data_IF_587513899494
#
_entry.id   IF_587513899494
#
_cell.length_a   1.000
_cell.length_b   1.000
_cell.length_c   1.000
_cell.angle_alpha   90.00
_cell.angle_beta   90.00
_cell.angle_gamma   90.00
#
_symmetry.space_group_name_H-M   'P 1'
#
loop_
_entity.id
_entity.type
_entity.pdbx_description
1 polymer ?
#
# COMPACT_ATOMS: atom_id res chain seq x y z
N UNK A 1 -17.15 -6.41 -21.39
CA UNK A 1 -15.84 -5.55 -21.50
C UNK A 1 -14.73 -5.14 -20.87
N UNK A 2 -13.68 -5.97 -20.03
CA UNK A 2 -12.57 -5.78 -19.03
C UNK A 2 -11.77 -4.56 -19.78
N UNK A 3 -11.55 -3.28 -19.35
CA UNK A 3 -11.21 -2.33 -19.65
C UNK A 3 -9.51 -2.34 -19.19
N UNK A 4 -8.87 -3.11 -20.28
CA UNK A 4 -7.31 -3.39 -20.44
C UNK A 4 -6.44 -1.96 -19.98
N UNK A 5 -5.82 -1.95 -19.28
CA UNK A 5 -5.35 -0.75 -18.75
C UNK A 5 -3.92 -0.93 -19.56
N UNK A 6 -3.90 0.44 -20.37
CA UNK A 6 -2.77 0.51 -21.61
C UNK A 6 -1.80 0.85 -20.65
N UNK A 7 -0.38 0.39 -21.27
CA UNK A 7 0.55 1.78 -20.88
C UNK A 7 0.59 2.79 -20.51
N UNK A 8 -0.11 3.43 -21.69
CA UNK A 8 -0.42 5.16 -21.48
C UNK A 8 -0.71 5.50 -20.15
N UNK A 9 -2.21 4.65 -19.86
CA UNK A 9 -2.43 4.86 -18.64
C UNK A 9 -1.55 4.73 -17.13
N UNK A 10 -0.75 3.46 -17.65
CA UNK A 10 -0.12 3.24 -16.32
C UNK A 10 1.01 4.62 -16.50
N UNK A 11 1.63 4.93 -17.14
CA UNK A 11 2.56 5.68 -17.28
C UNK A 11 2.12 7.59 -16.95
N UNK A 12 0.32 8.01 -17.00
CA UNK A 12 -0.30 8.81 -16.54
C UNK A 12 0.36 8.60 -15.47
N UNK A 13 -0.63 7.36 -14.46
CA UNK A 13 -0.59 7.16 -13.52
C UNK A 13 0.43 7.76 -12.40
N UNK A 14 1.74 7.15 -13.03
CA UNK A 14 3.14 7.44 -12.60
C UNK A 14 3.34 8.88 -12.66
N UNK A 15 3.03 9.53 -13.50
CA UNK A 15 3.93 11.07 -13.23
C UNK A 15 2.68 11.96 -12.35
N UNK A 16 1.29 11.16 -12.45
CA UNK A 16 0.61 11.61 -11.65
C UNK A 16 1.25 11.24 -9.79
N UNK A 17 0.89 10.06 -9.77
CA UNK A 17 1.84 9.95 -8.16
C UNK A 17 3.44 10.63 -8.04
N UNK A 18 4.14 10.64 -8.75
CA UNK A 18 4.93 11.02 -8.31
C UNK A 18 4.97 12.42 -8.62
N UNK A 19 3.94 13.06 -9.13
CA UNK A 19 4.07 14.62 -9.30
C UNK A 19 3.96 14.98 -7.97
N UNK A 20 2.88 14.05 -6.88
CA UNK A 20 1.59 14.51 -6.04
C UNK A 20 3.01 14.17 -4.77
N UNK A 21 3.78 13.04 -4.46
CA UNK A 21 4.43 12.57 -3.21
C UNK A 21 5.79 12.25 -3.39
N UNK A 22 6.34 12.82 -5.00
CA UNK A 22 8.34 12.75 -4.80
C UNK A 22 8.47 13.58 -3.65
N UNK A 23 8.06 14.17 -2.65
CA UNK A 23 8.47 14.70 -1.74
C UNK A 23 7.55 14.52 -0.18
N UNK A 24 7.23 13.54 -0.37
CA UNK A 24 5.95 13.14 0.54
C UNK A 24 6.19 12.30 1.41
N UNK A 25 6.55 11.35 0.47
CA UNK A 25 6.91 9.61 0.43
C UNK A 25 8.57 9.48 1.50
N UNK A 26 8.21 8.58 2.03
CA UNK A 26 9.36 8.65 2.43
C UNK A 26 10.83 6.94 2.05
N UNK A 27 11.81 7.57 1.38
CA UNK A 27 12.49 6.62 0.94
C UNK A 27 13.79 6.38 1.60
N UNK A 28 14.00 6.68 3.13
CA UNK A 28 15.11 6.41 3.67
C UNK A 28 15.72 5.04 3.77
N UNK A 29 14.66 3.99 4.06
CA UNK A 29 14.77 2.92 4.04
C UNK A 29 15.31 1.96 3.01
N UNK A 30 15.51 2.56 1.77
CA UNK A 30 15.59 2.50 0.48
C UNK A 30 17.29 2.44 -0.08
N UNK A 31 18.37 3.60 0.28
CA UNK A 31 19.17 4.24 -0.30
C UNK A 31 20.24 2.95 -0.36
N UNK A 32 19.99 2.01 -0.29
CA UNK A 32 20.96 1.03 -0.76
C UNK A 32 20.47 0.08 -1.90
N UNK A 33 19.26 0.24 -2.38
CA UNK A 33 18.73 -0.38 -3.40
C UNK A 33 19.35 -0.34 -4.58
N UNK A 34 19.59 -0.92 -5.88
CA UNK A 34 19.29 -0.45 -7.07
C UNK A 34 17.98 0.15 -7.83
N UNK A 35 18.93 1.19 -8.67
CA UNK A 35 17.69 2.72 -8.84
C UNK A 35 16.02 2.25 -9.47
N UNK A 36 16.20 0.60 -10.27
CA UNK A 36 14.67 0.25 -10.55
C UNK A 36 13.92 -0.20 -9.81
N UNK A 37 14.78 -0.99 -8.43
CA UNK A 37 14.08 -1.24 -7.22
C UNK A 37 13.56 0.03 -6.48
N UNK A 38 14.56 0.91 -6.59
CA UNK A 38 13.70 1.84 -5.87
C UNK A 38 12.89 2.83 -6.45
N UNK A 39 13.15 2.74 -7.22
CA UNK A 39 11.41 3.29 -8.43
C UNK A 39 9.86 2.33 -7.96
N UNK A 40 10.53 1.13 -7.95
CA UNK A 40 9.04 0.35 -7.74
C UNK A 40 8.61 0.43 -6.40
N UNK A 41 9.70 0.29 -5.63
CA UNK A 41 9.01 0.87 -4.28
C UNK A 41 8.58 1.98 -4.01
N UNK A 42 9.00 3.25 -4.14
CA UNK A 42 8.28 4.65 -4.54
C UNK A 42 7.02 4.45 -5.05
N UNK A 43 6.88 3.68 -6.48
CA UNK A 43 5.44 3.51 -6.75
C UNK A 43 4.93 2.87 -6.17
N UNK A 44 5.09 1.66 -5.56
CA UNK A 44 4.04 0.76 -4.81
C UNK A 44 3.40 1.67 -3.24
N UNK A 45 4.09 2.63 -2.61
CA UNK A 45 3.50 3.36 -1.63
C UNK A 45 2.96 4.80 -2.21
N UNK A 46 3.57 5.25 -2.97
CA UNK A 46 2.77 6.08 -3.95
C UNK A 46 1.30 6.18 -4.71
N UNK A 47 1.33 4.69 -5.12
CA UNK A 47 0.13 4.43 -4.94
C UNK A 47 -1.24 3.85 -3.71
N UNK A 48 -0.16 3.30 -3.09
CA UNK A 48 -0.82 3.28 -1.53
C UNK A 48 -1.53 4.52 -0.91
N UNK A 49 -1.08 5.71 -1.06
CA UNK A 49 -1.34 6.80 -0.64
C UNK A 49 -1.87 7.71 -1.34
N UNK A 50 -1.86 7.19 -3.04
CA UNK A 50 -2.84 7.70 -3.58
C UNK A 50 -4.53 7.20 -3.66
N UNK A 51 -4.21 5.95 -3.34
CA UNK A 51 -5.42 5.50 -3.14
C UNK A 51 -6.50 5.84 -1.60
N UNK A 52 -5.46 5.86 -0.90
CA UNK A 52 -6.02 6.72 0.49
C UNK A 52 -6.44 8.24 0.41
N UNK A 53 -5.81 8.85 -0.63
CA UNK A 53 -6.19 10.43 -0.90
C UNK A 53 -7.14 10.27 -1.64
N UNK A 54 -7.55 9.87 -2.35
CA UNK A 54 -8.93 9.39 -3.22
C UNK A 54 -9.77 8.98 -2.49
N UNK A 55 -9.98 7.87 -1.68
CA UNK A 55 -10.99 7.34 -1.30
C UNK A 55 -11.44 7.61 0.08
N UNK A 56 -10.34 8.37 0.71
CA UNK A 56 -10.46 8.86 2.00
C UNK A 56 -11.15 10.24 2.29
N UNK A 57 -10.10 10.70 0.66
CA UNK A 57 -10.47 11.95 0.80
C UNK A 57 -9.60 13.03 1.60
N UNK A 58 -8.68 12.66 1.93
CA UNK A 58 -7.75 13.23 3.27
C UNK A 58 -6.40 13.45 2.24
N UNK A 59 -5.72 14.60 2.19
CA UNK A 59 -4.75 15.69 1.86
C UNK A 59 -3.65 14.39 1.53
N UNK A 60 -2.78 14.91 0.11
CA UNK A 60 -1.70 14.21 0.28
C UNK A 60 -0.45 14.24 1.35
N UNK A 61 -0.06 15.37 1.78
CA UNK A 61 0.76 14.91 3.13
C UNK A 61 -0.21 13.59 4.21
N UNK A 62 -0.63 13.50 4.45
CA UNK A 62 -1.65 13.05 5.56
C UNK A 62 -2.08 11.51 4.96
N UNK A 63 -1.68 11.26 3.89
CA UNK A 63 -1.50 9.79 2.89
C UNK A 63 -0.76 9.80 2.73
N UNK A 64 0.59 10.23 2.82
CA UNK A 64 1.91 9.96 2.80
C UNK A 64 2.23 9.31 4.64
N UNK A 65 1.72 10.35 5.33
CA UNK A 65 2.30 10.05 6.87
C UNK A 65 1.72 8.70 7.42
N UNK A 66 0.08 7.80 6.33
CA UNK A 66 -0.38 6.59 6.25
C UNK A 66 0.40 5.16 5.71
N UNK A 67 1.27 5.58 5.42
CA UNK A 67 2.44 4.53 4.45
C UNK A 67 2.89 3.95 5.95
N UNK A 68 3.44 2.95 5.74
CA UNK A 68 4.16 1.80 6.96
C UNK A 68 4.88 1.50 6.53
N UNK A 69 6.16 1.76 7.06
CA UNK A 69 7.62 1.27 6.60
C UNK A 69 7.86 -0.19 6.85
N UNK A 70 8.02 -0.85 5.71
CA UNK A 70 8.68 -1.99 5.85
C UNK A 70 8.65 -3.62 5.22
N UNK A 71 9.22 -3.91 4.88
CA UNK A 71 9.05 -5.69 4.27
C UNK A 71 8.38 -6.47 5.05
N UNK A 72 8.42 -5.71 6.98
CA UNK A 72 7.84 -6.85 7.89
C UNK A 72 6.41 -6.26 8.15
N UNK A 73 6.07 -5.52 7.29
CA UNK A 73 4.78 -4.93 7.36
C UNK A 73 3.40 -5.97 7.10
N UNK A 74 3.31 -7.01 6.99
CA UNK A 74 2.52 -8.46 7.29
C UNK A 74 1.81 -8.06 5.88
N UNK A 75 2.38 -7.32 4.99
CA UNK A 75 1.44 -6.98 3.24
C UNK A 75 0.08 -5.27 3.39
N UNK A 76 0.79 -4.97 4.75
CA UNK A 76 -0.09 -3.76 4.89
C UNK A 76 1.07 -2.44 4.14
N UNK A 77 0.70 -1.68 3.07
CA UNK A 77 1.35 -0.52 2.69
C UNK A 77 1.12 0.52 3.28
N UNK A 78 -0.52 0.47 3.48
CA UNK A 78 -0.91 1.69 4.17
C UNK A 78 -1.89 1.08 5.53
N UNK A 79 -2.17 2.39 6.63
CA UNK A 79 -2.58 2.46 7.45
C UNK A 79 -3.19 3.38 7.82
N UNK A 80 -4.38 3.85 7.93
CA UNK A 80 -4.86 4.92 8.40
C UNK A 80 -6.71 5.01 9.00
N UNK A 81 -6.72 5.89 10.08
CA UNK A 81 -7.69 5.98 11.14
C UNK A 81 -8.91 6.89 11.02
N UNK A 82 -9.66 7.15 10.27
CA UNK A 82 -10.60 7.79 9.86
C UNK A 82 -11.39 8.08 11.28
N UNK A 83 -11.38 8.74 12.48
CA UNK A 83 -11.97 9.28 13.24
C UNK A 83 -13.68 9.90 12.96
N UNK A 84 -13.45 10.37 12.04
CA UNK A 84 -14.72 11.09 11.56
C UNK A 84 -16.13 10.31 11.54
N UNK A 85 -15.15 9.13 10.37
CA UNK A 85 -16.73 8.67 9.71
C UNK A 85 -16.14 6.94 10.29
N UNK A 86 -15.58 7.00 11.50
CA UNK A 86 -15.15 5.70 12.03
C UNK A 86 -14.61 4.59 11.08
N UNK A 87 -14.24 5.14 10.16
CA UNK A 87 -13.88 3.75 8.96
C UNK A 87 -12.02 3.47 8.96
N UNK A 88 -11.87 2.34 9.62
CA UNK A 88 -10.48 2.02 9.55
C UNK A 88 -10.14 1.29 7.92
N UNK A 89 -9.11 2.38 7.40
CA UNK A 89 -8.90 1.94 5.92
C UNK A 89 -7.36 1.14 6.21
N UNK A 90 -7.34 -0.01 5.15
CA UNK A 90 -5.68 -0.91 5.28
C UNK A 90 -5.76 -1.44 3.63
N UNK A 91 -4.59 -1.02 3.45
CA UNK A 91 -4.27 -0.70 1.73
C UNK A 91 -2.88 -1.74 1.63
N UNK A 92 -3.36 -2.67 0.56
CA UNK A 92 -2.11 -3.47 0.15
C UNK A 92 -2.50 -2.47 -0.81
N UNK A 93 -0.75 -3.31 -1.90
CA UNK A 93 -0.42 -2.37 -3.10
C UNK A 93 0.54 -3.31 -3.71
N UNK A 94 0.69 -3.04 -5.19
CA UNK A 94 1.75 -3.07 -5.84
C UNK A 94 1.81 -3.07 -7.34
N UNK A 95 3.13 -2.01 -7.30
CA UNK A 95 3.07 -1.69 -9.01
C UNK A 95 3.62 -2.73 -9.79
N UNK A 96 2.94 -2.50 -10.73
CA UNK A 96 2.86 -3.58 -12.07
C UNK A 96 3.23 -2.73 -13.44
N UNK A 97 4.53 -2.99 -13.46
CA UNK A 97 5.46 -1.99 -15.16
C UNK A 97 4.64 -2.18 -16.06
N UNK A 98 4.17 -3.77 -16.55
CA UNK A 98 3.33 -4.18 -17.71
C UNK A 98 1.97 -3.89 -17.80
N UNK A 99 1.23 -3.60 -16.50
CA UNK A 99 -0.12 -3.75 -16.09
C UNK A 99 -0.97 -4.84 -16.48
N UNK A 100 0.02 -5.79 -16.96
CA UNK A 100 -0.45 -7.18 -16.91
C UNK A 100 0.21 -8.18 -15.88
N UNK A 101 -0.93 -8.19 -15.39
CA UNK A 101 -0.25 -9.50 -13.74
C UNK A 101 -2.13 -9.01 -12.55
N UNK A 102 -1.80 -9.61 -11.91
CA UNK A 102 -2.56 -9.47 -10.31
C UNK A 102 -1.56 -9.78 -9.63
N UNK A 103 -1.70 -8.90 -7.83
CA UNK A 103 -0.68 -9.56 -6.85
C UNK A 103 -0.69 -11.43 -6.58
N UNK A 104 0.05 -11.52 -6.53
CA UNK A 104 -0.12 -12.66 -6.33
C UNK A 104 -0.92 -13.87 -5.05
N UNK A 105 -1.30 -14.94 -5.21
CA UNK A 105 -2.26 -15.25 -4.15
C UNK A 105 -0.85 -15.02 -2.93
N UNK A 106 0.18 -15.35 -2.76
CA UNK A 106 0.73 -14.92 -1.76
C UNK A 106 0.67 -13.47 -0.76
N UNK A 107 0.60 -12.71 -1.75
CA UNK A 107 0.62 -11.49 -1.88
C UNK A 107 -0.64 -11.11 -0.53
N UNK A 108 -1.96 -11.68 -1.43
CA UNK A 108 -3.17 -11.50 -0.57
C UNK A 108 -3.49 -12.36 0.28
N UNK A 109 -2.80 -13.78 0.78
CA UNK A 109 -2.67 -14.41 1.89
C UNK A 109 -2.55 -13.71 3.25
N UNK A 110 -0.67 -13.06 2.32
CA UNK A 110 0.19 -12.40 3.69
C UNK A 110 -1.03 -10.90 4.83
N UNK A 111 -1.49 -10.65 3.10
CA UNK A 111 -2.72 -9.09 3.50
C UNK A 111 -3.40 -9.79 4.75
N UNK A 112 -4.14 -10.88 3.86
CA UNK A 112 -5.30 -11.64 4.84
C UNK A 112 -4.77 -11.75 6.07
N UNK A 113 -3.82 -12.71 6.02
CA UNK A 113 -3.00 -12.89 7.90
C UNK A 113 -2.82 -11.66 8.59
N UNK A 114 -2.45 -10.64 8.05
CA UNK A 114 -2.30 -9.10 8.78
C UNK A 114 -3.67 -8.32 8.85
N UNK A 115 -4.57 -8.41 8.51
CA UNK A 115 -5.93 -8.03 8.63
C UNK A 115 -6.37 -9.07 9.96
N UNK A 116 -6.12 -10.33 10.43
CA UNK A 116 -6.82 -10.67 11.43
C UNK A 116 -5.76 -10.64 12.43
N UNK A 117 -4.82 -10.94 12.42
CA UNK A 117 -3.85 -10.47 13.18
C UNK A 117 -4.15 -8.75 14.21
N UNK A 118 -4.19 -7.73 13.21
CA UNK A 118 -4.65 -6.90 13.48
C UNK A 118 -6.28 -6.78 13.99
N UNK A 119 -7.19 -7.32 14.06
CA UNK A 119 -8.22 -7.24 14.73
C UNK A 119 -7.94 -8.36 15.41
N UNK A 120 -7.28 -9.29 15.74
CA UNK A 120 -7.58 -10.40 16.85
C UNK A 120 -6.45 -9.65 17.92
N UNK A 121 -6.12 -8.81 17.94
CA UNK A 121 -4.75 -8.35 18.93
C UNK A 121 -5.60 -7.98 20.27
N UNK A 122 -7.32 -7.54 19.49
CA UNK A 122 -8.31 -7.28 20.96
C UNK A 122 -9.06 -8.61 21.27
N UNK A 123 -8.80 -9.58 20.96
CA UNK A 123 -9.20 -10.80 21.37
C UNK A 123 -8.26 -12.17 21.31
N UNK A 124 -8.04 -12.51 22.13
CA UNK A 124 -7.35 -14.58 22.57
C UNK A 124 -6.09 -14.30 21.19
N UNK A 125 -5.12 -14.35 21.97
CA UNK A 125 -3.99 -15.49 22.10
C UNK A 125 -4.74 -16.91 23.14
N UNK A 126 -6.16 -16.92 23.47
CA UNK A 126 -6.46 -17.79 24.29
C UNK A 126 -6.78 -19.28 23.47
N UNK A 127 -6.21 -19.87 22.83
CA UNK A 127 -5.75 -21.71 22.47
C UNK A 127 -5.57 -22.04 21.47
N UNK A 128 -5.04 -21.12 20.30
CA UNK A 128 -4.54 -21.59 18.97
C UNK A 128 -3.40 -21.64 18.97
N UNK A 129 -2.36 -21.55 19.78
CA UNK A 129 -1.10 -21.62 19.81
C UNK A 129 -0.58 -23.10 20.99
N UNK A 130 -1.54 -23.47 21.45
CA UNK A 130 -1.71 -25.17 22.09
C UNK A 130 -2.32 -25.97 21.75
N UNK A 131 -1.86 -26.39 20.64
CA UNK A 131 -1.68 -28.07 20.48
C UNK A 131 -0.44 -27.95 19.01
#
# INVERSE_FOLDING_TARGET
MSDKITAFHLKQLECEIHQIFVDLIDMIDCDNKKKNDRDNVFNSRALAAYALHILANISPSKAAEAIVDGCDDNGIDAFLFDEKQKILWLVQSKWIQNGQGSPKQCDMKVFKDGIFDLLDFDSKKASRFND
#
